data_IF_020292236322
#
_entry.id   IF_020292236322
#
_cell.length_a   1.000
_cell.length_b   1.000
_cell.length_c   1.000
_cell.angle_alpha   90.00
_cell.angle_beta   90.00
_cell.angle_gamma   90.00
#
_symmetry.space_group_name_H-M   'P 1'
#
loop_
_entity.id
_entity.type
_entity.pdbx_description
1 polymer ?
#
# COMPACT_ATOMS: atom_id res chain seq x y z
N UNK A 1 -3.50 -18.24 -0.43
CA UNK A 1 -3.54 -18.59 -1.63
C UNK A 1 -2.37 -18.04 -2.48
N UNK A 2 -2.40 -16.53 -2.69
CA UNK A 2 -1.66 -16.31 -3.44
C UNK A 2 -0.37 -16.66 -2.99
N UNK A 3 0.74 -16.64 -2.19
CA UNK A 3 1.66 -17.54 -1.44
C UNK A 3 2.35 -18.78 -1.87
N UNK A 4 1.08 -19.54 -1.66
CA UNK A 4 1.17 -21.07 -2.46
C UNK A 4 1.69 -20.96 -3.67
N UNK A 5 0.96 -20.20 -4.30
CA UNK A 5 1.41 -20.55 -5.96
C UNK A 5 2.19 -19.87 -6.22
N UNK A 6 2.96 -18.33 -5.64
CA UNK A 6 4.01 -18.25 -5.65
C UNK A 6 5.42 -19.23 -5.29
N UNK A 7 5.40 -20.08 -3.94
CA UNK A 7 6.05 -20.79 -3.74
C UNK A 7 6.18 -22.02 -4.50
N UNK A 8 5.22 -22.79 -4.96
CA UNK A 8 5.12 -23.91 -6.06
C UNK A 8 6.27 -23.43 -7.39
N UNK A 9 5.40 -22.25 -7.68
CA UNK A 9 6.04 -21.62 -9.16
C UNK A 9 7.33 -21.42 -9.06
N UNK A 10 8.11 -21.03 -7.70
CA UNK A 10 9.62 -20.96 -7.67
C UNK A 10 10.64 -22.13 -7.10
N UNK A 11 9.82 -23.57 -6.60
CA UNK A 11 10.34 -24.70 -6.92
C UNK A 11 10.76 -25.28 -7.80
N UNK A 12 9.38 -24.96 -8.93
CA UNK A 12 9.34 -25.56 -9.94
C UNK A 12 10.51 -25.32 -11.10
N UNK A 13 10.59 -23.55 -11.32
CA UNK A 13 11.54 -23.07 -12.05
C UNK A 13 12.80 -23.54 -11.35
N UNK A 14 13.02 -23.28 -10.41
CA UNK A 14 14.62 -23.42 -9.69
C UNK A 14 15.07 -25.15 -10.12
N UNK A 15 14.06 -25.96 -9.90
CA UNK A 15 14.34 -27.45 -10.01
C UNK A 15 14.47 -27.75 -11.46
N UNK A 16 13.52 -26.91 -11.98
CA UNK A 16 13.74 -26.72 -14.08
C UNK A 16 15.28 -26.45 -14.46
N UNK A 17 15.90 -25.10 -14.10
CA UNK A 17 17.30 -24.75 -14.15
C UNK A 17 17.74 -25.43 -13.21
N UNK A 18 17.87 -26.04 -12.11
CA UNK A 18 18.97 -26.92 -12.16
C UNK A 18 19.27 -28.55 -12.63
N UNK A 19 17.94 -28.88 -13.04
CA UNK A 19 18.17 -30.01 -13.92
C UNK A 19 19.15 -29.88 -15.12
N UNK A 20 18.23 -28.18 -15.83
CA UNK A 20 19.07 -28.38 -16.81
C UNK A 20 20.67 -27.92 -16.98
N UNK A 21 20.61 -27.46 -15.92
CA UNK A 21 22.27 -27.40 -15.53
C UNK A 21 23.22 -28.48 -15.34
N UNK A 22 22.71 -28.97 -14.38
CA UNK A 22 23.26 -30.84 -14.29
C UNK A 22 23.26 -31.72 -15.84
N UNK A 23 22.49 -31.53 -16.79
CA UNK A 23 22.05 -31.95 -18.44
C UNK A 23 23.46 -31.79 -18.88
N UNK A 24 23.83 -30.59 -18.85
CA UNK A 24 24.26 -29.67 -19.73
C UNK A 24 25.74 -29.99 -19.59
N UNK A 25 26.30 -29.49 -18.05
CA UNK A 25 27.24 -29.78 -18.10
C UNK A 25 28.04 -31.30 -17.93
N UNK A 26 29.20 -30.92 -18.65
CA UNK A 26 30.08 -32.06 -19.21
C UNK A 26 31.32 -32.33 -18.25
N UNK A 27 31.65 -31.28 -17.52
CA UNK A 27 32.99 -30.43 -17.06
C UNK A 27 33.14 -30.77 -15.83
N UNK A 28 33.36 -31.78 -15.16
CA UNK A 28 34.04 -32.24 -13.74
C UNK A 28 32.17 -31.80 -12.94
N UNK A 29 31.77 -33.06 -12.92
CA UNK A 29 30.31 -32.30 -11.67
C UNK A 29 30.82 -32.39 -10.20
N UNK A 30 30.65 -31.23 -9.98
CA UNK A 30 31.37 -31.00 -8.57
C UNK A 30 30.05 -31.60 -7.31
N UNK A 31 30.53 -31.67 -6.30
CA UNK A 31 29.51 -32.64 -5.35
C UNK A 31 28.41 -31.62 -5.65
N UNK A 32 27.09 -32.39 -5.04
CA UNK A 32 25.90 -31.72 -5.08
C UNK A 32 25.60 -30.71 -3.97
N UNK A 33 26.57 -31.48 -2.75
CA UNK A 33 26.61 -31.02 -1.39
C UNK A 33 27.45 -29.35 -1.89
N UNK A 34 28.22 -29.05 -2.53
CA UNK A 34 29.22 -27.78 -3.06
C UNK A 34 28.14 -26.51 -3.49
N UNK A 35 27.61 -27.39 -4.55
CA UNK A 35 26.31 -26.49 -5.13
C UNK A 35 25.33 -26.06 -4.34
N UNK A 36 24.77 -26.97 -3.52
CA UNK A 36 23.96 -26.69 -2.87
C UNK A 36 23.87 -25.27 -1.39
N UNK A 37 25.40 -25.47 -1.04
CA UNK A 37 25.94 -24.45 0.11
C UNK A 37 25.93 -23.09 -0.58
N UNK A 38 26.47 -23.17 -1.71
CA UNK A 38 26.74 -21.88 -2.79
C UNK A 38 25.22 -21.52 -2.99
N UNK A 39 23.82 -21.90 -3.61
CA UNK A 39 23.03 -21.51 -3.36
C UNK A 39 22.28 -21.07 -2.34
N UNK A 40 22.35 -21.74 -1.26
CA UNK A 40 22.05 -21.29 0.52
C UNK A 40 22.71 -20.19 0.70
N UNK A 41 23.99 -19.88 0.06
CA UNK A 41 24.81 -18.78 0.72
C UNK A 41 24.60 -17.63 0.24
N UNK A 42 23.93 -17.74 -1.58
CA UNK A 42 23.55 -16.81 -2.45
C UNK A 42 22.27 -16.11 -1.94
N UNK A 43 21.46 -17.28 -1.47
CA UNK A 43 20.22 -16.95 -1.06
C UNK A 43 20.24 -15.79 -0.35
N UNK A 44 20.42 -16.31 1.13
CA UNK A 44 20.69 -15.64 2.10
C UNK A 44 21.80 -13.78 2.13
N UNK A 45 22.61 -14.52 1.62
CA UNK A 45 23.39 -12.96 0.73
C UNK A 45 22.60 -11.60 0.30
N UNK A 46 21.70 -12.50 -0.34
CA UNK A 46 21.04 -11.88 -1.61
C UNK A 46 19.74 -11.53 -0.70
N UNK A 47 19.05 -11.93 0.39
CA UNK A 47 17.61 -11.23 0.96
C UNK A 47 17.70 -9.98 2.11
N UNK A 48 19.52 -9.96 2.38
CA UNK A 48 19.81 -8.73 3.35
C UNK A 48 19.73 -7.62 2.52
N UNK A 49 20.38 -7.44 1.39
CA UNK A 49 20.47 -5.77 0.96
C UNK A 49 18.79 -5.46 0.10
N UNK A 50 18.23 -6.97 -0.52
CA UNK A 50 16.63 -6.84 -0.62
C UNK A 50 15.87 -5.88 0.45
N UNK A 51 16.18 -6.93 1.66
CA UNK A 51 14.96 -6.33 2.28
C UNK A 51 15.30 -4.73 3.00
N UNK A 52 16.27 -4.66 2.70
CA UNK A 52 16.85 -3.08 3.55
C UNK A 52 16.17 -2.03 2.79
N UNK A 53 16.49 -2.34 1.03
CA UNK A 53 16.33 -1.64 0.09
C UNK A 53 14.73 -1.53 0.23
N UNK A 54 13.74 -2.37 -0.21
CA UNK A 54 12.50 -2.32 0.44
C UNK A 54 11.78 -1.69 1.67
N UNK A 55 12.35 -1.80 2.48
CA UNK A 55 12.21 -1.12 3.95
C UNK A 55 12.56 0.20 3.64
N UNK A 56 13.50 0.25 3.27
CA UNK A 56 13.81 2.51 2.58
C UNK A 56 13.25 3.12 1.97
N UNK A 57 12.85 2.09 0.97
CA UNK A 57 11.52 2.31 -0.11
C UNK A 57 10.21 2.41 0.22
N UNK A 58 9.76 2.10 1.30
CA UNK A 58 8.90 1.91 2.19
C UNK A 58 8.84 3.27 3.25
N UNK A 59 9.69 3.75 3.83
CA UNK A 59 10.44 4.48 4.44
C UNK A 59 10.47 5.90 3.84
N UNK A 60 10.60 5.75 2.64
CA UNK A 60 10.63 7.50 1.86
C UNK A 60 9.60 7.55 1.24
N UNK A 61 8.92 6.62 0.67
CA UNK A 61 7.07 6.70 0.50
C UNK A 61 6.52 7.02 1.58
N UNK A 62 6.51 7.02 2.78
CA UNK A 62 5.68 7.34 4.17
C UNK A 62 5.97 8.62 4.51
N UNK A 63 7.65 9.08 4.09
CA UNK A 63 8.12 10.43 4.24
C UNK A 63 7.28 11.27 3.23
N UNK A 64 7.53 11.30 1.93
CA UNK A 64 7.37 12.07 1.06
C UNK A 64 5.62 11.94 1.21
N UNK A 65 4.62 11.22 1.55
CA UNK A 65 3.41 11.13 1.37
C UNK A 65 2.78 12.30 2.79
N UNK A 66 3.89 11.92 4.14
CA UNK A 66 3.55 13.08 5.06
C UNK A 66 4.09 14.17 4.99
N UNK A 67 5.10 14.60 4.24
CA UNK A 67 5.41 16.11 3.60
C UNK A 67 4.56 16.70 2.74
N UNK A 68 3.61 15.70 1.86
CA UNK A 68 2.60 16.30 0.44
C UNK A 68 1.34 16.73 1.68
N UNK A 69 1.14 16.02 2.37
CA UNK A 69 -0.11 16.38 3.27
C UNK A 69 0.13 17.24 3.97
N UNK A 70 0.81 17.76 4.57
CA UNK A 70 0.92 18.69 5.52
C UNK A 70 1.22 19.92 4.20
N UNK A 71 1.61 19.81 3.26
CA UNK A 71 1.93 21.01 2.13
C UNK A 71 0.46 21.27 1.82
N UNK A 72 -0.69 20.05 1.63
CA UNK A 72 -1.91 20.41 1.04
C UNK A 72 -2.65 21.09 2.38
N UNK A 73 -2.62 21.10 3.22
CA UNK A 73 -3.21 21.36 4.62
C UNK A 73 -2.66 23.46 4.69
N UNK A 74 -1.36 23.49 4.12
CA UNK A 74 -1.19 25.12 3.95
C UNK A 74 -1.54 25.57 2.28
N UNK A 75 -1.95 25.13 1.58
CA UNK A 75 -1.85 25.35 0.47
C UNK A 75 -3.34 26.58 0.40
N UNK A 76 -3.29 27.61 -0.51
CA UNK A 76 -3.91 28.68 -0.90
C UNK A 76 -5.15 28.11 -1.23
N UNK A 77 -4.79 26.92 -2.35
CA UNK A 77 -5.94 26.53 -2.82
C UNK A 77 -6.93 25.78 -2.38
N UNK A 78 -6.97 25.90 -0.87
CA UNK A 78 -8.21 25.04 -0.21
C UNK A 78 -8.88 26.30 0.66
N UNK A 79 -9.28 26.77 -0.08
CA UNK A 79 -11.09 27.63 0.40
C UNK A 79 -11.47 27.31 1.72
N UNK A 80 -10.29 28.20 2.77
CA UNK A 80 -11.14 27.90 4.35
C UNK A 80 -12.55 27.85 4.96
N UNK A 81 -12.86 27.13 4.84
CA UNK A 81 -14.21 26.75 5.39
C UNK A 81 -14.71 25.75 4.63
N UNK A 82 -14.57 25.35 3.16
CA UNK A 82 -14.86 24.56 2.27
C UNK A 82 -14.55 23.06 2.90
N UNK A 83 -15.77 22.19 2.72
CA UNK A 83 -16.01 20.85 2.89
C UNK A 83 -15.04 19.84 2.02
N UNK A 84 -14.39 19.08 2.18
CA UNK A 84 -13.67 18.37 1.11
C UNK A 84 -14.47 17.28 0.29
N UNK A 85 -15.30 16.78 1.06
CA UNK A 85 -16.54 16.15 0.83
C UNK A 85 -17.75 16.15 0.27
N UNK A 86 -18.43 17.16 0.82
CA UNK A 86 -19.76 17.47 0.42
C UNK A 86 -19.86 18.97 -0.28
N UNK A 87 -18.71 19.75 -0.66
CA UNK A 87 -18.26 21.13 -0.61
C UNK A 87 -19.43 22.08 -0.59
N UNK A 88 -19.47 21.87 1.11
CA UNK A 88 -20.92 22.99 1.93
C UNK A 88 -19.19 24.36 2.51
N UNK A 89 -20.12 25.05 2.80
CA UNK A 89 -19.11 26.14 3.82
C UNK A 89 -19.41 25.55 4.77
N UNK A 90 -18.51 25.53 5.77
CA UNK A 90 -18.23 25.00 6.93
C UNK A 90 -17.41 26.47 7.90
N UNK A 91 -17.98 26.47 9.54
CA UNK A 91 -17.45 27.82 9.81
C UNK A 91 -15.92 27.78 10.18
N UNK A 92 -15.32 28.41 10.02
CA UNK A 92 -13.78 28.63 9.93
C UNK A 92 -13.02 27.60 10.85
N UNK A 93 -13.22 27.20 11.93
CA UNK A 93 -12.93 26.64 13.11
C UNK A 93 -13.43 25.28 13.16
N UNK A 94 -14.80 24.76 12.84
CA UNK A 94 -15.14 23.73 12.96
C UNK A 94 -14.35 22.55 12.72
N UNK A 95 -14.03 21.25 13.09
CA UNK A 95 -13.37 20.09 12.90
C UNK A 95 -14.01 19.45 11.78
N UNK A 96 -15.27 19.31 12.14
CA UNK A 96 -16.38 18.08 11.35
C UNK A 96 -17.41 19.38 11.17
N UNK A 97 -17.85 18.97 9.31
CA UNK A 97 -18.87 19.65 8.48
C UNK A 97 -20.26 19.00 8.91
N UNK A 98 -21.03 20.05 9.08
CA UNK A 98 -22.20 20.40 9.99
C UNK A 98 -23.56 19.36 8.43
N UNK A 99 -22.97 19.33 7.94
CA UNK A 99 -23.71 18.72 6.75
C UNK A 99 -23.63 17.13 6.43
N UNK A 100 -22.74 16.55 6.27
CA UNK A 100 -21.97 15.39 5.78
C UNK A 100 -21.45 14.74 7.22
N UNK A 101 -20.89 15.38 8.36
CA UNK A 101 -20.43 14.78 9.19
C UNK A 101 -19.00 14.79 9.05
N UNK A 102 -18.27 14.82 7.76
CA UNK A 102 -16.94 14.08 7.78
C UNK A 102 -15.65 15.80 8.36
N UNK A 103 -14.83 14.87 8.27
CA UNK A 103 -13.86 15.90 8.95
C UNK A 103 -13.26 16.47 8.25
N UNK A 104 -13.19 18.14 8.80
CA UNK A 104 -12.47 18.97 7.50
C UNK A 104 -10.94 18.90 7.74
N UNK A 105 -10.18 18.49 9.20
CA UNK A 105 -9.11 18.26 9.09
C UNK A 105 -8.76 17.01 9.36
N UNK A 106 -8.55 15.97 8.61
CA UNK A 106 -8.38 14.70 8.68
C UNK A 106 -7.50 14.02 9.81
N UNK A 107 -7.39 13.73 10.86
CA UNK A 107 -5.90 13.15 11.82
C UNK A 107 -5.33 11.95 11.22
N UNK A 108 -5.90 11.62 10.46
CA UNK A 108 -5.54 10.14 9.56
C UNK A 108 -4.48 10.69 8.43
N UNK A 109 -3.49 9.02 8.35
CA UNK A 109 -2.61 9.83 7.47
C UNK A 109 -3.08 9.61 5.76
N UNK A 110 -4.39 8.65 5.85
CA UNK A 110 -4.83 8.17 4.76
C UNK A 110 -6.29 8.25 5.03
N UNK A 111 -7.37 8.98 5.04
CA UNK A 111 -9.17 8.95 5.17
C UNK A 111 -9.62 8.91 4.04
N UNK A 112 -8.84 10.00 3.28
CA UNK A 112 -9.71 10.18 1.66
C UNK A 112 -9.59 8.65 0.68
N UNK A 113 -8.73 8.25 1.05
CA UNK A 113 -8.53 6.42 -0.09
C UNK A 113 -9.22 5.34 0.65
N UNK A 114 -9.38 5.15 1.77
CA UNK A 114 -10.64 4.08 2.76
C UNK A 114 -12.14 4.85 2.04
N UNK A 115 -12.59 3.97 1.50
CA UNK A 115 -14.57 4.29 1.01
C UNK A 115 -15.38 3.46 1.22
N UNK A 116 -16.74 3.72 1.53
CA UNK A 116 -17.25 3.03 2.34
C UNK A 116 -18.41 2.71 1.09
N UNK A 117 -19.06 1.83 0.86
CA UNK A 117 -20.29 1.85 0.09
C UNK A 117 -21.35 2.14 0.65
N UNK A 118 -22.68 3.17 0.75
CA UNK A 118 -23.95 3.52 1.27
C UNK A 118 -24.81 2.34 1.48
N UNK A 119 -25.35 1.76 1.87
CA UNK A 119 -26.18 0.49 2.43
C UNK A 119 -27.73 0.59 1.49
N UNK A 120 -27.73 2.07 1.80
CA UNK A 120 -29.47 2.98 0.82
C UNK A 120 -29.18 2.95 -0.83
N UNK A 121 -27.73 3.52 -0.83
CA UNK A 121 -28.67 4.40 -2.12
C UNK A 121 -26.92 3.84 -3.03
N UNK A 122 -26.22 2.73 -2.58
CA UNK A 122 -24.69 2.33 -3.31
C UNK A 122 -24.05 3.08 -3.61
N UNK A 123 -24.19 4.29 -3.19
CA UNK A 123 -23.03 5.47 -3.75
C UNK A 123 -21.61 5.16 -2.58
N UNK A 124 -20.54 5.23 -3.16
CA UNK A 124 -19.05 5.37 -2.74
C UNK A 124 -19.39 6.78 -1.79
N UNK A 125 -18.85 6.70 -0.52
CA UNK A 125 -18.60 7.99 0.29
C UNK A 125 -16.91 7.53 1.13
N UNK A 126 -16.70 8.79 1.63
CA UNK A 126 -15.47 8.72 2.12
C UNK A 126 -15.53 7.79 3.45
N UNK A 127 -14.44 7.28 3.53
CA UNK A 127 -14.88 6.46 5.50
C UNK A 127 -15.22 7.25 6.90
N UNK A 128 -14.20 8.75 6.05
CA UNK A 128 -14.66 9.81 7.30
C UNK A 128 -15.69 10.41 7.28
N UNK A 129 -16.91 10.60 6.49
CA UNK A 129 -18.57 10.55 6.46
C UNK A 129 -19.23 9.90 7.73
N UNK A 130 -20.11 10.48 8.34
CA UNK A 130 -20.87 9.90 9.02
C UNK A 130 -22.24 9.88 8.73
N UNK A 131 -22.64 10.70 7.45
CA UNK A 131 -23.82 10.73 6.73
C UNK A 131 -23.51 10.16 5.18
N UNK A 132 -24.31 9.89 4.39
CA UNK A 132 -24.15 9.16 3.24
C UNK A 132 -24.21 10.85 2.26
N UNK A 133 -23.37 11.66 1.37
CA UNK A 133 -23.32 12.58 0.73
C UNK A 133 -24.71 12.98 -0.03
N UNK A 134 -24.92 11.90 -0.29
CA UNK A 134 -26.40 11.55 -1.40
C UNK A 134 -27.68 11.23 -1.01
N UNK A 135 -27.91 10.59 -0.08
CA UNK A 135 -28.85 9.97 0.53
C UNK A 135 -28.86 10.65 2.05
N UNK A 136 -27.94 11.10 2.60
CA UNK A 136 -28.09 11.56 4.32
C UNK A 136 -28.70 10.32 5.08
N UNK A 137 -28.57 9.18 4.68
CA UNK A 137 -28.62 8.08 5.63
C UNK A 137 -27.65 7.76 6.34
N UNK A 138 -27.26 7.35 7.60
CA UNK A 138 -26.00 7.06 8.17
C UNK A 138 -25.28 5.50 7.68
N UNK A 139 -24.26 5.85 7.36
CA UNK A 139 -23.27 5.23 6.63
C UNK A 139 -22.35 4.43 6.98
#
# INVERSE_FOLDING_TARGET
MATFIVLTALLFSTSFWFWLVRRTDRFAPEPFWFLAKIMLLGGMISIIPTSFLNSFVLYLYRYNAKKITSMLLHSPLRPIGHCPVCKTNSSKNSRICRRCGGALFPAEEFPLLKKKICKNCARQNVFSVKFCVQCGTKG
#
